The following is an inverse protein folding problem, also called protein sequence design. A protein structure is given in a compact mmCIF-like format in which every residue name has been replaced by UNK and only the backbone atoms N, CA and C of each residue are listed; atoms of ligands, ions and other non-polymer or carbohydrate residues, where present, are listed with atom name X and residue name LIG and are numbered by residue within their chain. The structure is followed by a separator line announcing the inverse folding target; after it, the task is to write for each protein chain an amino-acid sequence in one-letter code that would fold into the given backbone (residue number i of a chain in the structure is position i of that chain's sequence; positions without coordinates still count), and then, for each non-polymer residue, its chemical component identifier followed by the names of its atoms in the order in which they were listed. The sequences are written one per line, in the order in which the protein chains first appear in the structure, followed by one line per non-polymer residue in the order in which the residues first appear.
data_IF_815548185655
#
_entry.id   IF_815548185655
#
_cell.length_a   1.000
_cell.length_b   1.000
_cell.length_c   1.000
_cell.angle_alpha   90.00
_cell.angle_beta   90.00
_cell.angle_gamma   90.00
#
_symmetry.space_group_name_H-M   'P 1'
#
loop_
_entity.id
_entity.type
_entity.pdbx_description
1 polymer ?
#
# COMPACT_ATOMS: atom_id res chain seq x y z
N UNK A 1 -0.72 -22.99 5.58
CA UNK A 1 -0.71 -23.97 6.34
C UNK A 1 0.55 -24.71 6.68
N UNK A 2 1.42 -24.04 6.06
CA UNK A 2 2.56 -24.63 6.64
C UNK A 2 3.19 -23.58 8.22
N UNK A 3 2.49 -23.54 8.28
CA UNK A 3 2.14 -22.35 9.77
C UNK A 3 1.59 -23.01 10.69
N UNK A 4 0.45 -24.06 10.81
CA UNK A 4 0.18 -24.45 11.54
C UNK A 4 -1.72 -23.94 11.29
N UNK A 5 -1.72 -22.97 10.48
CA UNK A 5 -3.16 -21.70 10.50
C UNK A 5 -3.90 -22.61 9.74
N UNK A 6 -5.40 -22.73 9.96
CA UNK A 6 -6.47 -23.62 9.32
C UNK A 6 -7.03 -22.01 8.94
N UNK A 7 -7.11 -22.25 7.13
CA UNK A 7 -7.78 -20.95 6.78
C UNK A 7 -9.24 -21.75 6.38
N UNK A 8 -10.13 -20.83 6.51
CA UNK A 8 -11.44 -21.04 6.59
C UNK A 8 -12.23 -19.73 5.67
N UNK A 9 -12.12 -19.89 4.09
CA UNK A 9 -13.03 -19.13 3.37
C UNK A 9 -14.85 -19.12 3.28
N UNK A 10 -15.34 -17.66 2.98
CA UNK A 10 -16.59 -17.80 3.20
C UNK A 10 -17.03 -18.46 4.47
N UNK A 11 -16.84 -18.46 5.38
CA UNK A 11 -17.40 -18.36 6.51
C UNK A 11 -17.57 -17.19 7.20
N UNK A 12 -18.78 -16.86 8.03
CA UNK A 12 -18.73 -15.56 9.14
C UNK A 12 -19.05 -16.22 10.60
N UNK A 13 -18.64 -15.62 11.45
CA UNK A 13 -19.02 -15.38 12.90
C UNK A 13 -20.21 -15.09 12.94
N UNK A 14 -20.86 -16.08 13.60
CA UNK A 14 -22.49 -15.76 14.22
C UNK A 14 -22.00 -15.50 15.75
N UNK A 15 -21.72 -16.28 16.58
CA UNK A 15 -21.76 -16.08 17.71
C UNK A 15 -20.39 -16.37 18.75
N UNK A 16 -20.02 -15.43 19.44
CA UNK A 16 -19.13 -16.04 20.53
C UNK A 16 -19.76 -16.88 21.87
N UNK A 17 -19.48 -17.86 22.10
CA UNK A 17 -20.01 -18.47 23.95
C UNK A 17 -18.93 -18.71 24.69
N UNK A 18 -19.12 -17.84 25.87
CA UNK A 18 -18.45 -18.10 27.00
C UNK A 18 -18.33 -19.35 27.79
N UNK A 19 -17.58 -19.34 28.82
CA UNK A 19 -17.61 -20.34 29.76
C UNK A 19 -18.19 -20.39 30.87
N UNK A 20 -18.46 -20.61 32.14
CA UNK A 20 -18.97 -20.20 33.31
C UNK A 20 -18.29 -19.02 33.94
N UNK A 21 -17.00 -18.80 33.58
CA UNK A 21 -16.46 -17.31 34.31
C UNK A 21 -16.34 -16.54 32.63
N UNK A 22 -17.54 -16.32 31.59
CA UNK A 22 -17.40 -15.47 31.08
C UNK A 22 -16.25 -15.43 30.30
N UNK A 23 -15.06 -16.13 30.00
CA UNK A 23 -14.04 -16.15 29.32
C UNK A 23 -14.45 -17.07 28.09
N UNK A 24 -13.88 -16.68 26.67
CA UNK A 24 -14.21 -17.73 25.55
C UNK A 24 -14.11 -18.82 25.67
N UNK A 25 -15.12 -19.81 25.24
CA UNK A 25 -14.94 -21.20 25.57
C UNK A 25 -15.02 -21.75 23.74
N UNK A 26 -16.11 -21.22 23.17
CA UNK A 26 -16.36 -21.19 22.13
C UNK A 26 -16.88 -20.35 20.65
N UNK A 27 -16.22 -20.26 19.44
CA UNK A 27 -17.20 -19.61 18.23
C UNK A 27 -18.02 -20.82 17.74
N UNK A 28 -19.36 -19.60 16.83
CA UNK A 28 -20.53 -20.78 16.58
C UNK A 28 -20.29 -20.06 14.91
N UNK A 29 -20.25 -20.53 14.21
CA UNK A 29 -20.23 -20.08 12.61
C UNK A 29 -21.60 -19.60 11.96
N UNK A 30 -22.33 -19.25 10.84
CA UNK A 30 -23.27 -18.75 10.49
C UNK A 30 -23.63 -20.47 9.98
N UNK A 31 -23.12 -21.02 9.72
CA UNK A 31 -23.09 -22.63 9.33
C UNK A 31 -23.47 -23.34 10.27
N UNK A 32 -23.53 -23.19 11.19
CA UNK A 32 -24.01 -23.93 13.02
C UNK A 32 -22.74 -24.43 13.28
N UNK A 33 -21.55 -24.61 12.62
CA UNK A 33 -20.46 -25.20 13.46
C UNK A 33 -19.96 -24.25 14.56
N UNK A 34 -19.38 -25.45 15.39
CA UNK A 34 -19.37 -24.81 16.61
C UNK A 34 -17.67 -25.13 16.71
N UNK A 35 -16.87 -24.26 17.23
CA UNK A 35 -15.52 -24.40 17.53
C UNK A 35 -15.17 -24.16 18.53
N UNK A 36 -14.12 -24.96 19.40
CA UNK A 36 -13.68 -24.72 20.92
C UNK A 36 -12.47 -23.85 20.32
N UNK A 37 -12.15 -22.59 21.08
CA UNK A 37 -10.90 -21.65 21.46
C UNK A 37 -11.18 -21.35 22.45
N UNK A 38 -9.51 -20.75 23.17
CA UNK A 38 -9.33 -19.91 23.80
C UNK A 38 -9.24 -18.40 23.85
N UNK A 39 -9.19 -17.62 22.65
CA UNK A 39 -9.22 -16.47 22.05
C UNK A 39 -9.79 -16.15 20.81
N UNK A 40 -10.61 -15.18 20.62
CA UNK A 40 -11.14 -14.54 19.45
C UNK A 40 -10.76 -13.18 19.04
N UNK A 41 -10.00 -13.19 17.69
CA UNK A 41 -9.31 -11.87 17.75
C UNK A 41 -10.26 -11.39 16.30
N UNK A 42 -10.51 -10.00 16.05
CA UNK A 42 -11.84 -9.51 15.28
C UNK A 42 -11.48 -8.57 14.92
N UNK A 43 -10.56 -8.59 13.63
CA UNK A 43 -10.11 -7.99 12.68
C UNK A 43 -11.23 -7.62 11.12
N UNK A 44 -11.87 -7.05 11.46
CA UNK A 44 -12.99 -6.58 10.39
C UNK A 44 -12.86 -5.67 9.69
N UNK A 45 -12.19 -4.92 9.96
CA UNK A 45 -11.50 -3.41 9.54
C UNK A 45 -12.25 -2.51 10.85
N UNK A 46 -12.36 -1.18 10.59
CA UNK A 46 -12.50 0.35 11.44
C UNK A 46 -13.24 1.24 10.37
N UNK A 47 -14.15 1.71 11.06
CA UNK A 47 -14.69 3.21 11.12
C UNK A 47 -14.45 4.45 11.50
N UNK A 48 -14.44 5.45 11.43
CA UNK A 48 -14.08 6.62 11.66
C UNK A 48 -14.84 6.56 13.51
N UNK A 49 -13.91 6.90 14.29
CA UNK A 49 -15.15 7.23 15.84
C UNK A 49 -15.53 8.74 15.36
N UNK A 50 -16.45 8.99 15.16
CA UNK A 50 -17.22 10.53 15.44
C UNK A 50 -18.37 10.48 16.00
N UNK A 51 -18.92 9.47 16.68
CA UNK A 51 -19.84 9.68 17.41
C UNK A 51 -20.23 10.51 18.82
N UNK A 52 -19.08 11.02 19.25
CA UNK A 52 -19.22 11.75 20.51
C UNK A 52 -18.99 13.49 19.47
N UNK A 53 -19.27 13.47 18.44
CA UNK A 53 -19.31 14.68 18.26
C UNK A 53 -20.48 14.98 17.33
N UNK A 54 -21.23 13.85 17.32
CA UNK A 54 -23.20 14.31 17.11
C UNK A 54 -23.78 15.59 17.90
N UNK A 55 -24.67 16.15 17.17
CA UNK A 55 -25.32 17.35 17.99
C UNK A 55 -24.08 18.67 18.11
N UNK A 56 -23.08 18.57 17.68
CA UNK A 56 -21.89 19.63 17.68
C UNK A 56 -22.94 20.50 16.28
N UNK A 57 -22.02 21.66 16.01
CA UNK A 57 -21.67 22.46 14.46
C UNK A 57 -21.25 22.00 13.87
N UNK A 58 -20.46 20.81 14.05
CA UNK A 58 -19.54 20.50 12.91
C UNK A 58 -20.43 19.54 11.56
N UNK A 59 -19.86 19.65 10.66
CA UNK A 59 -20.35 18.79 9.53
C UNK A 59 -20.22 17.21 9.51
N UNK A 60 -20.61 16.38 9.45
CA UNK A 60 -20.12 15.00 9.70
C UNK A 60 -20.80 14.21 8.95
N UNK A 61 -20.21 13.31 8.49
CA UNK A 61 -20.72 11.91 7.24
C UNK A 61 -20.32 10.31 8.11
N UNK A 62 -19.20 10.01 7.35
CA UNK A 62 -18.82 8.95 7.45
C UNK A 62 -17.60 9.32 8.48
N UNK A 63 -17.09 10.53 8.44
CA UNK A 63 -16.18 11.39 9.34
C UNK A 63 -16.53 12.87 9.25
N UNK A 64 -15.42 13.20 9.93
CA UNK A 64 -15.32 15.11 10.16
C UNK A 64 -14.68 15.97 8.69
N UNK A 65 -16.00 16.21 7.97
CA UNK A 65 -15.96 16.51 7.09
C UNK A 65 -14.89 17.93 6.98
N UNK A 66 -13.97 17.70 6.35
CA UNK A 66 -13.15 18.35 5.52
C UNK A 66 -12.43 19.10 4.19
N UNK A 67 -11.95 20.30 4.05
CA UNK A 67 -11.69 20.32 2.96
C UNK A 67 -9.79 19.87 2.62
N UNK A 68 -9.02 20.22 1.38
CA UNK A 68 -7.59 19.57 0.83
C UNK A 68 -7.00 20.42 2.29
N UNK A 69 -7.11 21.50 2.87
CA UNK A 69 -6.22 21.85 4.01
C UNK A 69 -6.64 21.37 5.27
N UNK A 70 -7.58 20.61 5.53
CA UNK A 70 -8.31 19.99 6.38
C UNK A 70 -8.89 20.40 7.69
N UNK A 71 -9.36 21.49 7.20
CA UNK A 71 -9.86 22.88 8.14
C UNK A 71 -11.40 22.05 7.70
N UNK A 72 -12.42 22.19 8.65
CA UNK A 72 -13.79 21.88 8.69
C UNK A 72 -14.59 22.93 8.22
N UNK A 73 -16.23 22.98 8.40
CA UNK A 73 -17.11 24.38 8.90
C UNK A 73 -16.99 24.96 9.30
N UNK A 74 -16.06 24.88 10.76
CA UNK A 74 -15.97 26.01 11.71
C UNK A 74 -14.68 26.35 11.97
N UNK A 75 -14.26 27.64 12.05
CA UNK A 75 -13.30 28.64 11.67
C UNK A 75 -11.97 27.88 13.01
N UNK A 76 -11.25 28.00 12.53
CA UNK A 76 -9.92 27.27 13.63
C UNK A 76 -9.87 25.99 14.05
N UNK A 77 -11.46 24.87 13.55
CA UNK A 77 -10.92 23.92 13.97
C UNK A 77 -10.70 23.22 12.34
N UNK A 78 -9.77 22.11 12.74
CA UNK A 78 -8.93 20.76 12.26
C UNK A 78 -9.33 19.71 12.13
N UNK A 79 -9.61 18.57 11.38
CA UNK A 79 -9.39 17.31 11.60
C UNK A 79 -8.64 16.42 10.73
N UNK A 80 -8.23 15.66 11.17
CA UNK A 80 -6.67 15.00 10.51
C UNK A 80 -7.11 13.00 10.86
N UNK A 81 -6.22 12.59 9.86
CA UNK A 81 -5.86 10.89 10.32
C UNK A 81 -7.72 10.33 9.80
N UNK A 82 -7.82 9.33 10.59
CA UNK A 82 -8.60 8.38 10.49
C UNK A 82 -10.25 8.71 10.67
N UNK A 83 -10.08 9.84 11.45
CA UNK A 83 -11.63 10.51 11.23
C UNK A 83 -11.95 11.42 10.45
N UNK A 84 -10.66 12.16 9.65
CA UNK A 84 -11.01 13.19 8.68
C UNK A 84 -11.62 12.19 7.39
N UNK A 85 -12.87 13.36 6.89
CA UNK A 85 -13.58 12.67 6.17
C UNK A 85 -13.55 13.88 4.57
N UNK A 86 -13.17 13.64 2.95
CA UNK A 86 -12.48 15.16 2.67
C UNK A 86 -13.89 15.48 1.90
N UNK A 87 -14.51 16.34 1.75
CA UNK A 87 -15.75 16.95 0.87
C UNK A 87 -15.14 16.39 -0.62
N UNK A 88 -13.89 16.39 -0.95
CA UNK A 88 -13.56 16.24 -2.63
C UNK A 88 -12.37 15.41 -2.64
N UNK A 89 -12.45 14.57 -2.04
CA UNK A 89 -11.51 13.44 -2.50
C UNK A 89 -10.71 13.38 -4.24
N UNK A 90 -9.09 13.42 -3.52
CA UNK A 90 -8.45 13.05 -5.41
C UNK A 90 -9.33 11.96 -6.41
N UNK A 91 -9.41 12.16 -7.05
CA UNK A 91 -9.45 11.44 -8.18
C UNK A 91 -9.03 10.13 -7.96
N UNK A 92 -9.93 8.37 -7.38
CA UNK A 92 -9.52 7.04 -7.30
C UNK A 92 -9.13 6.69 -6.00
N UNK A 93 -9.36 7.88 -5.03
CA UNK A 93 -9.15 8.03 -3.85
C UNK A 93 -10.26 7.94 -3.26
N UNK A 94 -9.89 7.55 -1.93
CA UNK A 94 -11.19 7.14 -0.70
C UNK A 94 -11.75 8.58 -0.09
N UNK A 95 -12.66 8.58 0.36
CA UNK A 95 -12.79 9.87 0.86
C UNK A 95 -12.36 9.75 2.51
N UNK A 96 -12.42 8.99 2.85
CA UNK A 96 -11.70 8.41 4.42
C UNK A 96 -10.49 8.00 3.91
N UNK A 97 -9.11 8.26 4.75
CA UNK A 97 -7.99 7.50 4.43
C UNK A 97 -7.51 6.98 5.66
N UNK A 98 -8.01 5.64 6.41
CA UNK A 98 -7.86 4.74 7.16
C UNK A 98 -6.36 4.12 7.12
N UNK A 99 -5.45 4.54 7.21
CA UNK A 99 -3.87 4.14 7.13
C UNK A 99 -3.06 4.87 8.04
N UNK A 100 -2.07 3.84 8.15
CA UNK A 100 -1.18 5.08 9.30
C UNK A 100 -0.36 5.66 8.45
N UNK A 101 0.51 5.29 7.22
CA UNK A 101 1.07 5.86 6.48
C UNK A 101 0.63 8.16 6.11
N UNK A 102 -0.56 7.29 6.02
CA UNK A 102 -1.66 8.04 5.48
C UNK A 102 -1.99 9.65 6.99
N UNK A 103 -2.28 9.04 7.61
CA UNK A 103 -2.74 9.67 8.77
C UNK A 103 -1.43 10.59 9.52
N UNK A 104 0.15 10.05 9.20
CA UNK A 104 1.27 11.00 8.98
C UNK A 104 1.47 11.69 8.31
N UNK A 105 1.33 12.09 6.71
CA UNK A 105 0.91 12.57 5.76
C UNK A 105 0.28 13.88 6.31
N UNK A 106 -1.24 12.94 6.78
CA UNK A 106 -2.42 14.75 6.95
C UNK A 106 -1.41 15.23 8.07
N UNK A 107 -0.61 14.62 9.20
CA UNK A 107 -0.40 15.56 10.52
C UNK A 107 0.99 16.61 9.66
N UNK A 108 2.06 16.10 9.18
CA UNK A 108 3.14 16.97 8.36
C UNK A 108 2.67 17.96 7.54
N UNK A 109 1.41 17.83 6.66
CA UNK A 109 0.63 18.69 5.69
C UNK A 109 0.28 19.80 6.80
N UNK A 110 -0.55 19.21 8.00
CA UNK A 110 -1.37 20.28 8.82
C UNK A 110 -0.03 21.31 9.44
N UNK A 111 0.94 20.33 10.08
CA UNK A 111 1.62 21.34 10.34
C UNK A 111 2.30 22.10 9.67
N UNK A 112 2.68 21.88 8.68
CA UNK A 112 2.95 22.92 7.38
C UNK A 112 1.65 24.50 6.97
N UNK A 113 0.32 23.92 7.54
CA UNK A 113 -0.67 24.79 6.89
C UNK A 113 -0.58 25.88 8.38
N UNK A 114 -0.25 25.26 9.77
CA UNK A 114 -0.36 25.89 11.17
C UNK A 114 0.52 27.12 11.39
N UNK A 115 1.69 26.29 10.55
CA UNK A 115 3.34 26.92 10.47
C UNK A 115 3.48 28.13 9.95
N UNK A 116 3.52 27.84 8.79
CA UNK A 116 4.04 28.86 7.44
C UNK A 116 2.70 29.20 6.57
N UNK A 117 2.18 28.87 5.21
CA UNK A 117 1.27 29.16 4.40
C UNK A 117 0.54 27.70 4.43
N UNK A 118 -0.73 28.29 4.07
CA UNK A 118 -1.81 27.14 3.80
C UNK A 118 -1.49 26.11 2.81
N UNK A 119 -1.06 25.00 3.38
CA UNK A 119 -0.45 24.18 2.15
C UNK A 119 -1.67 22.62 1.88
N UNK A 120 -2.35 22.60 0.46
CA UNK A 120 -3.09 21.53 0.53
C UNK A 120 -2.32 20.07 0.74
N UNK A 121 -3.02 19.39 0.57
CA UNK A 121 -2.44 17.80 1.02
C UNK A 121 -2.95 17.35 -0.59
N UNK A 122 -1.89 16.52 -0.69
CA UNK A 122 -1.40 15.92 -2.31
C UNK A 122 -1.03 14.55 -1.36
N UNK A 123 -1.59 13.28 -1.75
CA UNK A 123 -1.81 11.87 -1.22
C UNK A 123 -0.81 11.03 -2.07
N UNK A 124 -0.11 11.47 -2.93
CA UNK A 124 0.64 11.03 -4.05
C UNK A 124 -0.19 9.50 -4.13
N UNK A 125 0.77 8.89 -4.98
CA UNK A 125 1.15 7.24 -4.65
C UNK A 125 0.71 6.42 -3.60
N UNK A 126 -0.69 5.80 -3.14
CA UNK A 126 -0.42 4.84 -2.42
C UNK A 126 0.40 4.20 -1.81
N UNK A 127 0.49 3.50 -1.15
CA UNK A 127 1.51 2.59 -0.46
C UNK A 127 1.16 1.97 1.09
N UNK A 128 1.68 0.73 1.21
CA UNK A 128 1.31 -0.02 2.04
C UNK A 128 2.52 -1.29 2.48
N UNK A 129 2.80 -1.37 3.41
CA UNK A 129 3.80 -2.67 3.91
C UNK A 129 3.48 -3.43 4.96
N UNK A 130 3.56 -4.53 5.02
CA UNK A 130 3.56 -5.33 6.58
C UNK A 130 4.69 -6.54 6.53
N UNK A 131 4.90 -7.45 7.71
CA UNK A 131 5.80 -8.68 7.73
C UNK A 131 4.71 -9.20 8.34
N UNK A 132 4.61 -10.97 7.90
CA UNK A 132 4.06 -11.47 9.03
C UNK A 132 4.90 -12.87 8.29
N UNK A 133 5.23 -13.36 9.88
CA UNK A 133 6.28 -14.29 10.06
C UNK A 133 7.56 -14.33 9.10
N UNK A 134 8.03 -15.05 8.35
CA UNK A 134 9.30 -14.36 7.23
C UNK A 134 8.70 -13.88 5.91
N UNK A 135 7.61 -13.75 5.76
CA UNK A 135 6.87 -13.04 4.27
C UNK A 135 6.44 -11.35 5.02
N UNK A 136 7.49 -10.77 3.99
CA UNK A 136 6.98 -9.32 3.81
C UNK A 136 6.23 -9.37 2.51
N UNK A 137 5.44 -8.23 2.35
CA UNK A 137 4.60 -7.61 1.27
C UNK A 137 4.84 -5.96 1.11
N UNK A 138 4.91 -5.45 -0.07
CA UNK A 138 4.94 -4.05 -0.07
C UNK A 138 4.07 -4.12 -1.04
N UNK A 139 3.29 -2.80 -1.18
CA UNK A 139 2.24 -2.21 -2.41
C UNK A 139 2.80 -1.13 -2.58
N UNK A 140 2.19 -0.58 -3.86
CA UNK A 140 2.48 1.06 -4.41
C UNK A 140 1.13 1.07 -5.20
N UNK A 141 0.69 2.44 -5.02
CA UNK A 141 -0.40 2.64 -6.33
C UNK A 141 -1.45 1.86 -5.95
N UNK A 142 -2.28 1.39 -7.00
CA UNK A 142 -4.01 0.50 -7.51
C UNK A 142 -3.42 -0.50 -7.77
N UNK A 143 -4.12 -1.93 -7.76
CA UNK A 143 -3.49 -3.01 -7.84
C UNK A 143 -5.12 -4.04 -7.68
N UNK A 144 -6.20 -3.85 -8.05
CA UNK A 144 -7.50 -4.18 -8.29
C UNK A 144 -7.36 -5.91 -7.99
N UNK A 145 -8.45 -6.48 -7.46
CA UNK A 145 -8.32 -7.88 -7.64
C UNK A 145 -8.84 -8.54 -9.24
N UNK A 146 -9.91 -7.61 -9.69
CA UNK A 146 -10.45 -7.82 -11.21
C UNK A 146 -10.27 -6.52 -11.85
N UNK A 147 -10.08 -6.80 -13.33
CA UNK A 147 -9.80 -5.54 -14.01
C UNK A 147 -10.59 -6.05 -15.21
N UNK A 148 -10.70 -4.66 -15.97
CA UNK A 148 -11.00 -4.58 -17.30
C UNK A 148 -10.28 -4.82 -18.40
N UNK A 149 -10.58 -4.95 -19.93
CA UNK A 149 -9.71 -5.15 -21.28
C UNK A 149 -8.91 -4.09 -21.04
N UNK A 150 -9.33 -2.51 -20.04
CA UNK A 150 -7.91 -1.40 -20.31
C UNK A 150 -6.51 -1.55 -19.75
N UNK A 151 -6.75 -2.57 -18.83
CA UNK A 151 -5.86 -2.79 -18.05
C UNK A 151 -4.96 -4.17 -18.45
N UNK A 152 -3.65 -4.42 -17.71
CA UNK A 152 -3.29 -5.77 -17.68
C UNK A 152 -2.35 -5.80 -16.44
N UNK A 153 -1.25 -7.08 -16.97
CA UNK A 153 -0.48 -7.02 -15.43
C UNK A 153 0.76 -8.03 -16.09
N UNK A 154 1.74 -7.75 -15.71
CA UNK A 154 2.83 -8.87 -15.87
C UNK A 154 3.28 -9.42 -14.42
N UNK A 155 2.61 -10.89 -14.48
CA UNK A 155 3.02 -11.10 -12.84
C UNK A 155 4.32 -12.17 -13.31
N UNK A 156 4.88 -12.28 -12.30
CA UNK A 156 6.20 -13.31 -11.80
C UNK A 156 6.24 -13.75 -10.27
N UNK A 157 6.23 -15.18 -10.29
CA UNK A 157 6.33 -15.96 -9.39
C UNK A 157 7.55 -17.06 -9.20
N UNK A 158 8.31 -16.69 -8.21
CA UNK A 158 9.60 -17.71 -7.86
C UNK A 158 8.89 -18.88 -7.57
N UNK A 159 9.99 -20.30 -8.28
CA UNK A 159 9.41 -21.59 -8.18
C UNK A 159 9.00 -22.20 -7.07
N UNK A 160 9.54 -21.13 -5.96
CA UNK A 160 9.36 -21.96 -4.40
C UNK A 160 7.94 -21.38 -3.70
N UNK A 161 7.08 -20.53 -4.66
CA UNK A 161 5.70 -19.91 -4.31
C UNK A 161 5.80 -18.84 -3.48
N UNK A 162 7.00 -18.68 -2.33
CA UNK A 162 7.37 -17.38 -1.69
C UNK A 162 7.54 -16.26 -2.12
N UNK A 163 7.55 -16.37 -3.08
CA UNK A 163 8.10 -15.07 -3.43
C UNK A 163 7.34 -14.43 -4.98
N UNK A 164 6.81 -13.06 -5.04
CA UNK A 164 6.00 -12.75 -6.37
C UNK A 164 6.13 -11.20 -6.66
N UNK A 165 5.91 -11.19 -7.97
CA UNK A 165 6.12 -9.63 -8.22
C UNK A 165 4.79 -9.12 -9.26
N UNK A 166 3.65 -8.20 -9.41
CA UNK A 166 2.83 -8.04 -10.20
C UNK A 166 3.23 -6.48 -10.16
N UNK A 167 3.12 -5.97 -11.59
CA UNK A 167 3.15 -4.70 -12.06
C UNK A 167 2.03 -4.98 -12.78
N UNK A 168 0.83 -4.01 -12.13
CA UNK A 168 -0.15 -3.19 -12.82
C UNK A 168 -0.98 -2.38 -13.80
N UNK A 169 -1.25 -2.44 -15.03
CA UNK A 169 -0.65 -1.06 -16.21
C UNK A 169 -1.97 -1.16 -17.17
N UNK A 170 -1.75 0.07 -17.14
CA UNK A 170 -2.62 0.25 -18.47
C UNK A 170 -2.63 0.21 -19.82
N UNK A 171 -2.96 -0.50 -20.69
CA UNK A 171 -3.11 -1.42 -21.95
C UNK A 171 -2.01 -0.24 -22.65
N UNK A 172 -2.98 0.32 -23.15
CA UNK A 172 -2.77 1.64 -23.99
C UNK A 172 -1.48 2.20 -24.18
N UNK A 173 -1.26 3.14 -22.69
CA UNK A 173 -0.21 3.86 -22.82
C UNK A 173 0.88 3.20 -22.25
N UNK A 174 0.57 1.49 -21.26
CA UNK A 174 1.35 1.32 -20.85
C UNK A 174 2.03 1.72 -19.50
N UNK A 175 1.30 2.63 -19.07
CA UNK A 175 1.30 3.31 -17.86
C UNK A 175 1.39 2.55 -16.79
N UNK A 176 2.51 2.77 -15.68
CA UNK A 176 2.42 1.65 -14.42
C UNK A 176 0.99 2.23 -13.53
N UNK A 177 0.22 1.38 -12.93
CA UNK A 177 -0.80 1.70 -11.92
C UNK A 177 -0.40 1.42 -10.38
N UNK A 178 0.22 0.38 -10.24
CA UNK A 178 0.40 -0.38 -8.90
C UNK A 178 1.62 -1.20 -9.29
N UNK A 179 2.13 -1.68 -7.96
CA UNK A 179 2.82 -2.87 -7.54
C UNK A 179 2.91 -3.50 -6.26
N UNK A 180 2.07 -4.78 -6.83
CA UNK A 180 2.75 -5.80 -5.12
C UNK A 180 4.03 -6.21 -5.54
N UNK A 181 4.49 -6.68 -3.89
CA UNK A 181 5.85 -7.45 -4.18
C UNK A 181 5.24 -8.12 -2.92
N UNK A 182 5.86 -9.68 -3.22
CA UNK A 182 5.91 -10.38 -2.09
C UNK A 182 6.96 -11.31 -1.55
N UNK A 183 7.70 -10.77 -0.69
CA UNK A 183 8.59 -11.84 -0.13
C UNK A 183 9.92 -11.24 -0.83
N UNK A 184 9.52 -10.31 -1.37
CA UNK A 184 10.98 -9.05 -2.02
C UNK A 184 10.62 -7.87 -1.57
N UNK A 185 11.87 -7.46 -1.21
CA UNK A 185 11.98 -5.91 -0.88
C UNK A 185 12.77 -4.98 -1.80
N UNK A 186 11.63 -4.14 -1.98
CA UNK A 186 12.12 -3.14 -3.15
C UNK A 186 12.31 -1.42 -2.42
N UNK A 187 13.02 -0.60 -3.16
CA UNK A 187 13.17 0.68 -2.80
C UNK A 187 12.03 1.22 -2.99
N UNK A 188 11.55 1.72 -1.61
CA UNK A 188 10.63 2.60 -1.26
C UNK A 188 10.39 3.74 -2.62
N UNK A 189 11.60 4.61 -2.59
CA UNK A 189 11.41 6.08 -3.12
C UNK A 189 11.78 5.71 -4.52
N UNK A 190 11.92 4.21 -5.36
CA UNK A 190 12.00 4.42 -6.60
C UNK A 190 10.82 3.56 -7.27
N UNK A 191 10.11 2.71 -6.33
CA UNK A 191 8.70 2.59 -6.69
C UNK A 191 7.51 3.78 -6.73
N UNK A 192 7.74 4.68 -5.58
CA UNK A 192 7.15 5.68 -5.65
C UNK A 192 7.68 6.71 -6.70
N UNK A 193 8.39 6.80 -6.91
CA UNK A 193 9.06 7.67 -8.25
C UNK A 193 8.75 7.25 -9.42
N UNK A 194 8.44 6.01 -9.55
CA UNK A 194 7.68 5.81 -10.93
C UNK A 194 6.59 5.88 -11.02
N UNK A 195 5.62 5.61 -9.88
CA UNK A 195 4.36 6.01 -9.73
C UNK A 195 4.00 7.76 -10.28
N UNK A 196 4.77 7.86 -9.50
CA UNK A 196 4.40 9.79 -9.26
C UNK A 196 4.60 10.19 -10.56
N UNK A 197 5.73 9.82 -11.69
CA UNK A 197 6.23 10.41 -12.79
C UNK A 197 5.61 9.15 -14.02
N UNK A 198 4.50 8.49 -13.79
CA UNK A 198 3.57 8.05 -14.48
C UNK A 198 4.93 6.95 -15.44
N UNK A 199 5.70 6.10 -14.91
CA UNK A 199 6.73 5.77 -15.86
C UNK A 199 5.70 4.57 -16.31
N UNK A 200 6.12 3.84 -18.18
CA UNK A 200 5.40 2.84 -18.52
C UNK A 200 5.98 1.57 -17.81
N UNK A 201 5.61 0.31 -18.04
CA UNK A 201 6.40 -1.12 -17.52
C UNK A 201 7.39 -1.08 -18.34
N UNK A 202 7.50 -0.63 -19.63
CA UNK A 202 8.82 -0.58 -19.98
C UNK A 202 9.80 -0.11 -19.79
N UNK A 203 10.24 1.03 -19.30
CA UNK A 203 10.97 1.65 -17.97
C UNK A 203 10.93 1.69 -16.85
N UNK A 204 10.24 0.62 -16.29
CA UNK A 204 10.16 -0.09 -14.96
C UNK A 204 11.45 -1.08 -15.33
N UNK A 205 11.04 -1.88 -16.10
CA UNK A 205 11.95 -3.07 -16.44
C UNK A 205 13.14 -2.98 -16.64
N UNK A 206 13.50 -1.57 -17.36
CA UNK A 206 14.52 -1.23 -17.47
C UNK A 206 15.56 -1.15 -16.38
N UNK A 207 14.64 -0.19 -15.43
CA UNK A 207 15.31 0.50 -13.88
C UNK A 207 15.63 -0.57 -12.94
N UNK A 208 14.90 -1.88 -12.66
CA UNK A 208 14.79 -3.05 -12.18
C UNK A 208 15.99 -3.25 -11.40
N UNK A 209 16.96 -3.61 -12.02
CA UNK A 209 18.07 -3.98 -11.37
C UNK A 209 18.87 -2.73 -10.03
N UNK A 210 18.23 -1.69 -10.50
CA UNK A 210 18.34 -0.66 -9.78
C UNK A 210 17.60 -0.70 -8.09
N UNK A 211 16.47 -1.41 -8.34
CA UNK A 211 15.39 -1.28 -7.22
C UNK A 211 15.02 -1.90 -5.95
N UNK A 212 16.68 -2.73 -6.35
CA UNK A 212 16.40 -3.72 -5.05
C UNK A 212 17.01 -3.28 -3.98
N UNK A 213 16.73 -3.48 -2.73
CA UNK A 213 16.74 -2.54 -1.59
C UNK A 213 17.57 -2.41 -0.67
N UNK A 214 18.39 -3.70 -0.92
CA UNK A 214 19.66 -4.19 -0.23
C UNK A 214 20.55 -5.33 -1.17
N UNK A 215 21.10 -4.75 -2.48
CA UNK A 215 21.56 -5.91 -3.23
C UNK A 215 22.63 -7.16 -2.46
N UNK A 216 23.12 -5.98 -1.56
CA UNK A 216 24.06 -7.41 -0.80
C UNK A 216 24.00 -8.41 0.16
N UNK A 217 22.97 -7.97 0.85
CA UNK A 217 22.07 -9.27 1.84
C UNK A 217 20.59 -9.68 1.39
N UNK A 218 20.14 -9.18 0.33
CA UNK A 218 19.34 -9.81 -0.20
C UNK A 218 19.55 -10.37 -1.78
N UNK A 219 18.59 -11.73 -1.98
CA UNK A 219 19.20 -12.36 -3.23
C UNK A 219 18.25 -11.29 -4.69
N UNK A 220 18.88 -11.40 -5.66
CA UNK A 220 18.30 -10.92 -6.94
C UNK A 220 17.45 -11.40 -7.37
N UNK A 221 16.66 -11.12 -8.27
CA UNK A 221 15.20 -11.82 -8.84
C UNK A 221 15.27 -11.05 -10.27
N UNK A 222 16.09 -10.17 -10.34
CA UNK A 222 15.12 -9.15 -11.45
C UNK A 222 15.63 -9.34 -12.50
N UNK A 223 17.42 -10.16 -12.88
CA UNK A 223 17.02 -10.43 -14.15
C UNK A 223 16.72 -11.69 -14.71
N UNK A 224 16.17 -12.96 -13.44
CA UNK A 224 14.94 -13.94 -14.14
C UNK A 224 13.72 -13.10 -14.97
N UNK A 225 13.00 -11.57 -14.18
CA UNK A 225 11.78 -11.35 -14.48
C UNK A 225 12.67 -10.35 -15.58
N UNK A 226 12.95 -9.51 -15.80
CA UNK A 226 13.73 -9.37 -16.99
C UNK A 226 13.15 -10.36 -18.29
N UNK A 227 14.23 -11.32 -18.12
CA UNK A 227 14.11 -12.62 -19.32
C UNK A 227 12.64 -12.95 -19.24
N UNK A 228 12.04 -13.42 -18.47
CA UNK A 228 10.49 -13.58 -18.74
C UNK A 228 9.59 -12.33 -19.34
N UNK A 229 9.77 -11.18 -18.86
CA UNK A 229 9.27 -9.95 -19.86
C UNK A 229 9.58 -10.57 -21.12
N UNK A 230 10.88 -10.13 -21.29
CA UNK A 230 11.47 -9.89 -22.93
C UNK A 230 11.06 -11.20 -23.78
N UNK A 231 10.71 -11.96 -23.40
CA UNK A 231 9.89 -13.50 -23.70
C UNK A 231 8.93 -13.44 -23.88
N UNK A 232 7.66 -13.04 -23.33
CA UNK A 232 6.65 -12.30 -23.45
C UNK A 232 6.18 -11.24 -24.29
N UNK A 233 6.86 -10.60 -24.56
CA UNK A 233 7.07 -9.59 -25.09
C UNK A 233 8.34 -9.04 -26.14
N UNK A 234 8.10 -9.74 -26.66
CA UNK A 234 9.32 -9.62 -27.78
C UNK A 234 9.89 -8.69 -28.77
N UNK A 235 8.89 -7.67 -28.55
CA UNK A 235 8.21 -7.09 -30.07
C UNK A 235 9.16 -5.26 -28.86
N UNK A 236 9.34 -5.27 -27.55
CA UNK A 236 9.19 -3.85 -27.07
C UNK A 236 10.28 -3.82 -26.31
N UNK A 237 11.45 -4.14 -26.85
CA UNK A 237 12.92 -3.94 -26.52
C UNK A 237 13.83 -4.77 -25.60
N UNK A 238 14.74 -5.27 -26.35
CA UNK A 238 16.18 -5.92 -26.39
C UNK A 238 16.38 -4.36 -25.18
N UNK A 239 16.95 -4.69 -23.76
CA UNK A 239 17.41 -3.68 -22.83
C UNK A 239 19.03 -3.34 -23.76
N UNK A 240 19.33 -2.28 -24.42
CA UNK A 240 20.82 -2.17 -24.86
C UNK A 240 21.70 -2.30 -23.67
N UNK A 241 22.53 -3.49 -24.75
CA UNK A 241 23.54 -3.92 -24.08
C UNK A 241 24.53 -3.26 -22.57
N UNK A 242 24.64 -3.46 -21.51
CA UNK A 242 25.54 -3.28 -20.55
C UNK A 242 25.99 -1.70 -20.79
N UNK A 243 25.15 -0.61 -20.66
CA UNK A 243 25.09 0.36 -20.12
C UNK A 243 26.10 0.26 -18.71
N UNK A 244 27.42 1.17 -18.70
CA UNK A 244 28.09 0.80 -17.10
C UNK A 244 27.30 1.84 -16.64
N UNK A 245 26.14 0.84 -15.53
CA UNK A 245 25.25 1.22 -14.53
C UNK A 245 25.96 1.85 -13.26
N UNK A 246 27.26 2.04 -13.39
CA UNK A 246 28.31 2.52 -11.81
C UNK A 246 27.99 4.08 -12.21
N UNK A 247 27.84 5.00 -13.07
CA UNK A 247 27.44 6.23 -13.09
C UNK A 247 26.22 6.69 -12.81
N UNK A 248 24.93 6.26 -12.30
CA UNK A 248 23.72 6.27 -12.05
C UNK A 248 24.17 6.73 -10.36
N UNK A 249 24.77 6.53 -9.72
CA UNK A 249 24.95 6.83 -8.37
C UNK A 249 25.47 8.63 -8.05
N UNK A 250 26.01 8.78 -8.61
CA UNK A 250 26.47 9.87 -9.29
C UNK A 250 25.26 10.86 -9.39
N UNK A 251 24.36 10.59 -9.99
CA UNK A 251 23.19 11.53 -10.93
C UNK A 251 22.07 12.30 -10.09
N UNK A 252 21.97 11.05 -8.93
CA UNK A 252 20.93 11.53 -8.08
C UNK A 252 21.57 12.17 -6.39
N UNK A 253 22.36 12.55 -6.50
CA UNK A 253 23.12 13.38 -5.29
C UNK A 253 22.57 13.68 -3.86
N UNK A 254 22.53 11.96 -3.83
CA UNK A 254 21.95 11.64 -2.56
C UNK A 254 23.57 11.16 -1.67
N UNK A 255 23.66 11.31 -1.16
CA UNK A 255 24.95 11.23 0.20
C UNK A 255 26.16 12.13 -0.19
N UNK A 256 25.84 13.52 0.57
CA UNK A 256 26.88 14.28 0.80
C UNK A 256 27.74 13.80 2.28
N UNK A 257 28.59 12.79 2.38
CA UNK A 257 29.70 12.70 3.38
C UNK A 257 29.37 14.16 4.34
N UNK A 258 28.41 13.70 5.23
CA UNK A 258 29.16 14.38 6.88
C UNK A 258 29.53 13.16 7.64
N UNK A 259 31.26 13.39 7.66
CA UNK A 259 31.94 12.71 8.48
C UNK A 259 32.68 14.17 8.93
N UNK A 260 32.32 14.97 9.94
CA UNK A 260 33.71 15.42 10.29
C UNK A 260 32.68 16.11 11.79
N UNK A 261 32.87 15.80 13.01
CA UNK A 261 33.08 16.22 14.24
C UNK A 261 31.83 15.45 15.10
#
# INVERSE_FOLDING_TARGET
RERGITLRLKEELAAITPDTDGRVRSIITKNGEEMVCQFVGIATGVKPNVDFLQGTALELSKGVLVNKYFETNLQDVYAIGDCAEFRKPAPASPAVEQLWYTARKHGEALAKTLTEKPQAYLRGPWFNSAKFFDIEYQTYGYVPAEWDERFDTFYWEHHNRKKAIRLFYQRESAELKGINLLGVRYRHDLCHHWLQNRYTIHMVIKELPAVNFDPEFFQQYEEELIKQYIERYPQQGQPTQRSKWWHLRDRFGLFSDSTSC
#
